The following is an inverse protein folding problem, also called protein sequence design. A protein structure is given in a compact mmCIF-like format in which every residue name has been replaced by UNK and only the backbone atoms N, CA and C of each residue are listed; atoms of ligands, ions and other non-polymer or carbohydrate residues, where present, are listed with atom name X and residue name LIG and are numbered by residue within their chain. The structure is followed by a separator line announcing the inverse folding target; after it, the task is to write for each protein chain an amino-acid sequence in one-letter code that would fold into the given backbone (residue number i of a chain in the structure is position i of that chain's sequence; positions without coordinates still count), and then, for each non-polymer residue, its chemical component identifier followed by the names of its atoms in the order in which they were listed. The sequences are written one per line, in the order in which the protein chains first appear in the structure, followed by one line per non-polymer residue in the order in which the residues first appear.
data_IF_408427293873
#
_entry.id   IF_408427293873
#
_cell.length_a   1.000
_cell.length_b   1.000
_cell.length_c   1.000
_cell.angle_alpha   90.00
_cell.angle_beta   90.00
_cell.angle_gamma   90.00
#
_symmetry.space_group_name_H-M   'P 1'
#
loop_
_entity.id
_entity.type
_entity.pdbx_description
1 polymer ?
#
# COMPACT_ATOMS: atom_id res chain seq x y z
N UNK A 1 1.47 0.90 16.88
CA UNK A 1 0.68 1.38 15.48
C UNK A 1 1.39 2.55 14.67
N UNK A 2 1.06 2.31 13.25
CA UNK A 2 1.72 3.37 12.54
C UNK A 2 0.62 4.64 12.81
N UNK A 3 1.17 5.55 12.62
CA UNK A 3 0.43 7.04 12.72
C UNK A 3 -0.30 7.06 11.37
N UNK A 4 -1.86 7.25 11.56
CA UNK A 4 -2.63 7.59 10.39
C UNK A 4 -2.33 8.72 9.65
N UNK A 5 -1.05 9.87 9.96
CA UNK A 5 -1.27 10.01 9.10
C UNK A 5 -0.19 9.71 7.50
N UNK A 6 0.54 8.57 7.94
CA UNK A 6 0.82 7.68 7.22
C UNK A 6 0.19 7.05 5.87
N UNK A 7 -1.01 6.87 6.48
CA UNK A 7 -2.18 5.84 6.09
C UNK A 7 -3.14 6.85 5.13
N UNK A 8 -3.17 8.58 5.63
CA UNK A 8 -4.16 9.08 4.62
C UNK A 8 -4.26 8.94 2.65
N UNK A 9 -3.19 8.86 2.18
CA UNK A 9 -2.74 8.81 0.84
C UNK A 9 -1.55 7.70 0.69
N UNK A 10 -2.67 6.05 1.31
CA UNK A 10 -1.41 5.34 0.72
C UNK A 10 -0.93 5.00 -0.76
N UNK A 11 0.23 5.46 -1.24
CA UNK A 11 0.43 4.63 -2.54
C UNK A 11 1.12 3.42 -2.95
N UNK A 12 0.81 2.59 -4.07
CA UNK A 12 1.26 1.59 -4.08
C UNK A 12 1.86 1.28 -5.39
N UNK A 13 2.83 1.03 -5.56
CA UNK A 13 3.32 0.88 -6.96
C UNK A 13 5.15 -0.06 -7.31
N UNK A 14 5.27 -0.50 -8.46
CA UNK A 14 6.20 -1.42 -8.94
C UNK A 14 6.60 -0.45 -10.15
N UNK A 15 7.59 -0.80 -10.59
CA UNK A 15 7.68 -0.64 -12.11
C UNK A 15 7.19 -1.10 -13.09
N UNK A 16 6.56 -2.36 -12.76
CA UNK A 16 5.37 -3.16 -13.43
C UNK A 16 3.68 -2.23 -14.03
N UNK A 17 3.47 -1.25 -12.89
CA UNK A 17 2.67 -0.54 -13.05
C UNK A 17 2.43 0.29 -14.49
N UNK A 18 3.80 0.22 -14.93
CA UNK A 18 4.15 1.61 -16.13
C UNK A 18 4.67 0.53 -17.36
N UNK A 19 3.89 -0.82 -17.45
CA UNK A 19 4.36 -1.41 -18.65
C UNK A 19 5.11 -1.12 -19.84
N UNK A 20 4.43 0.01 -20.43
CA UNK A 20 5.12 0.89 -21.76
C UNK A 20 6.61 1.63 -21.29
N UNK A 21 6.72 1.84 -20.32
CA UNK A 21 7.95 2.33 -20.31
C UNK A 21 9.46 1.63 -19.64
N UNK A 22 10.77 1.99 -19.94
CA UNK A 22 11.66 1.55 -19.46
C UNK A 22 11.58 1.49 -18.02
N UNK A 23 12.17 0.15 -17.25
CA UNK A 23 12.28 0.70 -15.97
C UNK A 23 12.94 1.80 -15.30
N UNK A 24 13.98 2.25 -16.08
CA UNK A 24 14.43 3.98 -15.33
C UNK A 24 13.23 4.71 -15.61
N UNK A 25 12.70 4.80 -16.66
CA UNK A 25 11.22 5.62 -16.72
C UNK A 25 10.49 5.48 -15.87
N UNK A 26 9.94 4.20 -15.44
CA UNK A 26 9.14 3.70 -14.63
C UNK A 26 9.51 4.15 -13.08
N UNK A 27 10.66 4.16 -13.04
CA UNK A 27 11.02 4.69 -11.61
C UNK A 27 10.83 6.66 -11.09
N UNK A 28 11.59 7.30 -12.36
CA UNK A 28 11.45 8.37 -12.20
C UNK A 28 9.73 8.68 -12.49
N UNK A 29 8.86 8.00 -12.47
CA UNK A 29 7.46 8.35 -12.78
C UNK A 29 7.25 8.03 -11.71
N UNK A 30 7.43 7.53 -11.08
CA UNK A 30 7.30 6.94 -9.36
C UNK A 30 7.52 8.12 -8.18
N UNK A 31 9.07 8.22 -8.45
CA UNK A 31 9.62 9.62 -8.21
C UNK A 31 8.65 11.00 -7.89
N UNK A 32 8.14 11.09 -8.86
CA UNK A 32 7.37 12.64 -9.23
C UNK A 32 5.76 11.98 -8.47
N UNK A 33 5.62 11.25 -8.41
CA UNK A 33 4.06 10.92 -7.35
C UNK A 33 4.58 10.58 -6.15
N UNK A 34 5.57 10.22 -5.62
CA UNK A 34 6.16 10.38 -4.47
C UNK A 34 6.46 12.11 -3.68
N UNK A 35 6.65 13.16 -4.76
CA UNK A 35 6.79 14.28 -4.66
C UNK A 35 5.47 14.89 -4.75
N UNK A 36 4.90 14.74 -5.12
CA UNK A 36 3.26 15.09 -4.92
C UNK A 36 2.55 14.76 -3.65
N UNK A 37 2.65 14.43 -2.95
CA UNK A 37 3.22 14.49 -0.99
C UNK A 37 2.02 13.13 -0.60
N UNK A 38 2.60 11.72 -0.86
CA UNK A 38 1.77 10.59 -0.72
C UNK A 38 2.38 10.43 0.43
N UNK A 39 1.48 10.07 1.67
CA UNK A 39 1.83 9.73 3.21
C UNK A 39 2.33 8.70 2.93
N UNK A 40 2.28 7.50 2.32
CA UNK A 40 3.24 6.29 2.69
C UNK A 40 3.50 5.72 1.14
N UNK A 41 4.26 4.83 0.76
CA UNK A 41 4.72 4.16 -0.44
C UNK A 41 4.82 2.54 0.12
N UNK A 42 3.96 1.63 -0.96
CA UNK A 42 4.50 0.37 -0.92
C UNK A 42 4.99 0.36 -2.25
N UNK A 43 6.35 0.03 -2.08
CA UNK A 43 7.22 -1.18 -3.27
C UNK A 43 6.41 -2.51 -2.91
N UNK A 44 5.25 -2.31 -4.39
CA UNK A 44 5.12 -3.50 -4.68
C UNK A 44 5.43 -4.10 -6.06
N UNK A 45 6.02 -5.15 -5.76
CA UNK A 45 6.91 -6.19 -7.11
C UNK A 45 6.93 -7.19 -7.47
N UNK A 46 5.69 -7.13 -8.03
CA UNK A 46 4.95 -8.75 -8.58
C UNK A 46 5.95 -8.84 -10.21
N UNK A 47 6.81 -8.51 -10.19
CA UNK A 47 6.86 -8.81 -11.85
C UNK A 47 8.51 -9.21 -12.26
N UNK A 48 8.64 -10.17 -13.62
CA UNK A 48 9.43 -10.40 -14.27
C UNK A 48 10.11 -9.60 -15.12
N UNK A 49 10.11 -8.12 -14.42
CA UNK A 49 10.58 -7.39 -15.58
C UNK A 49 11.77 -7.05 -15.64
N UNK A 50 12.65 -6.89 -14.60
CA UNK A 50 14.15 -7.17 -14.38
C UNK A 50 15.03 -8.03 -15.12
N UNK A 51 16.44 -7.52 -15.26
CA UNK A 51 16.97 -8.53 -16.44
C UNK A 51 17.55 -9.24 -15.29
N UNK A 52 18.08 -8.77 -14.08
CA UNK A 52 19.08 -9.49 -13.32
C UNK A 52 18.45 -9.03 -11.67
N UNK A 53 18.68 -9.70 -10.40
CA UNK A 53 18.67 -9.68 -9.38
C UNK A 53 19.25 -7.65 -9.07
N UNK A 54 20.17 -7.67 -9.33
CA UNK A 54 21.32 -6.66 -9.61
C UNK A 54 20.39 -5.06 -10.29
N UNK A 55 19.85 -5.04 -11.02
CA UNK A 55 18.63 -3.68 -11.57
C UNK A 55 17.31 -4.01 -10.65
N UNK A 56 16.72 -5.00 -9.75
CA UNK A 56 16.12 -5.19 -9.14
C UNK A 56 16.66 -4.30 -7.42
N UNK A 57 17.53 -4.77 -7.68
CA UNK A 57 18.30 -4.03 -6.04
C UNK A 57 18.14 -2.70 -6.08
N UNK A 58 18.90 -2.21 -7.50
CA UNK A 58 19.08 -0.96 -7.95
C UNK A 58 17.90 0.05 -7.77
N UNK A 59 17.08 -0.78 -8.42
CA UNK A 59 15.71 -0.20 -8.31
C UNK A 59 14.94 -0.14 -6.64
N UNK A 60 15.02 -0.42 -6.39
CA UNK A 60 14.69 -0.78 -5.02
C UNK A 60 15.47 -0.10 -4.10
N UNK A 61 16.12 0.49 -3.73
CA UNK A 61 17.62 1.23 -3.18
C UNK A 61 17.03 2.90 -3.77
N UNK A 62 17.36 2.79 -4.56
CA UNK A 62 16.66 4.72 -5.60
C UNK A 62 15.38 4.59 -4.91
N UNK A 63 14.58 4.35 -5.55
CA UNK A 63 12.86 4.12 -4.74
C UNK A 63 12.82 4.37 -3.20
N UNK A 64 13.74 3.69 -2.54
CA UNK A 64 13.88 4.06 -0.77
C UNK A 64 14.71 4.65 -0.52
N UNK A 65 15.66 5.44 -1.56
CA UNK A 65 16.56 6.46 -1.24
C UNK A 65 15.47 8.05 -1.43
N UNK A 66 14.65 7.77 -1.95
CA UNK A 66 13.52 8.89 -2.91
C UNK A 66 12.63 9.09 -1.73
N UNK A 67 12.27 7.91 -1.27
CA UNK A 67 11.17 8.13 0.05
C UNK A 67 11.63 8.51 0.83
N UNK A 68 12.69 8.20 1.24
CA UNK A 68 13.39 8.81 2.90
C UNK A 68 14.35 10.12 3.02
N UNK A 69 14.04 11.21 1.44
CA UNK A 69 14.79 12.12 1.38
C UNK A 69 12.99 12.95 1.39
N UNK A 70 12.05 12.39 1.55
CA UNK A 70 10.82 12.92 0.60
C UNK A 70 10.35 12.91 2.44
N UNK A 71 10.72 12.29 3.41
CA UNK A 71 9.91 11.37 4.88
C UNK A 71 8.75 10.98 4.86
N UNK A 72 8.99 9.92 3.63
CA UNK A 72 7.46 8.85 3.34
C UNK A 72 8.49 7.42 3.84
N UNK A 73 7.53 6.86 4.53
CA UNK A 73 7.36 5.50 5.09
C UNK A 73 7.60 4.66 3.90
N UNK A 74 8.75 3.62 3.39
CA UNK A 74 9.02 2.82 2.50
C UNK A 74 8.71 1.58 3.05
N UNK A 75 7.48 1.05 2.83
CA UNK A 75 6.91 -0.41 2.97
C UNK A 75 7.38 -1.40 1.90
N UNK A 76 7.74 -2.59 1.79
CA UNK A 76 7.50 -3.70 1.29
C UNK A 76 7.02 -4.97 1.05
N UNK A 77 5.50 -4.78 -0.47
CA UNK A 77 5.01 -6.12 -0.42
C UNK A 77 5.59 -7.30 -0.09
N UNK A 78 4.86 -8.54 0.47
CA UNK A 78 4.80 -9.54 0.40
C UNK A 78 6.56 -10.06 1.33
N UNK A 79 7.77 -9.33 0.52
CA UNK A 79 9.47 -10.46 0.45
C UNK A 79 9.73 -9.64 1.80
N UNK A 80 9.31 -10.28 2.83
CA UNK A 80 10.64 -9.92 4.07
C UNK A 80 11.84 -9.97 4.31
N UNK A 81 12.22 -10.79 3.55
CA UNK A 81 13.67 -10.70 3.08
C UNK A 81 14.53 -9.37 2.87
N UNK A 82 13.84 -9.06 1.80
CA UNK A 82 14.06 -7.76 1.15
C UNK A 82 13.64 -6.47 2.19
N UNK A 83 12.76 -6.70 2.56
CA UNK A 83 12.55 -5.57 3.45
C UNK A 83 13.53 -5.43 4.67
N UNK A 84 13.85 -6.52 5.80
CA UNK A 84 15.04 -6.60 6.45
C UNK A 84 16.66 -6.30 5.90
N UNK A 85 17.07 -6.95 4.54
CA UNK A 85 17.84 -6.88 3.87
C UNK A 85 18.02 -5.23 3.80
N UNK A 86 17.12 -4.43 3.02
CA UNK A 86 17.23 -2.84 2.88
C UNK A 86 16.94 -1.91 3.95
N UNK A 87 16.73 -2.96 5.33
CA UNK A 87 16.26 -1.67 6.51
C UNK A 87 14.77 -0.82 5.85
N UNK A 88 13.99 -1.44 5.32
CA UNK A 88 12.49 -0.80 4.92
C UNK A 88 11.95 -0.61 6.36
N UNK A 89 11.02 0.75 6.56
CA UNK A 89 10.07 1.14 7.03
C UNK A 89 9.18 0.33 8.07
N UNK A 90 9.32 -0.95 6.80
CA UNK A 90 8.35 -1.68 7.33
C UNK A 90 8.00 -2.83 5.89
N UNK A 91 7.11 -3.96 6.40
CA UNK A 91 6.07 -4.74 5.35
C UNK A 91 4.88 -4.76 5.30
N UNK A 92 4.34 -5.16 3.85
CA UNK A 92 2.67 -5.82 4.16
C UNK A 92 2.70 -6.95 3.42
N UNK A 93 2.21 -7.85 4.22
CA UNK A 93 1.71 -9.03 4.09
C UNK A 93 0.38 -9.41 3.74
N UNK A 94 -0.02 -10.38 3.22
CA UNK A 94 -1.04 -11.20 2.35
C UNK A 94 -1.84 -12.32 3.61
N UNK A 95 -3.11 -12.53 3.59
CA UNK A 95 -3.35 -14.06 4.69
C UNK A 95 -2.56 -15.11 3.93
N UNK A 96 -1.77 -15.02 2.77
CA UNK A 96 -1.28 -16.54 2.52
C UNK A 96 0.35 -16.53 2.63
N UNK A 97 1.09 -15.39 3.27
CA UNK A 97 1.97 -14.84 3.27
C UNK A 97 2.89 -15.75 4.87
N UNK A 98 3.98 -15.13 4.79
CA UNK A 98 4.45 -15.42 6.32
C UNK A 98 3.82 -14.91 7.54
N UNK A 99 3.66 -15.32 8.71
CA UNK A 99 3.40 -15.23 9.85
C UNK A 99 3.76 -13.75 10.67
N UNK A 100 2.53 -12.77 10.83
CA UNK A 100 2.72 -11.93 11.22
C UNK A 100 4.14 -11.98 12.30
N UNK A 101 3.61 -12.97 13.32
CA UNK A 101 4.96 -13.14 14.12
C UNK A 101 6.22 -12.84 13.45
N UNK A 102 6.69 -13.89 12.81
CA UNK A 102 8.06 -14.44 12.10
C UNK A 102 8.30 -13.08 11.58
N UNK A 103 7.51 -11.53 10.75
CA UNK A 103 7.90 -10.63 10.51
C UNK A 103 8.14 -9.87 11.24
N UNK A 104 7.16 -9.56 12.47
CA UNK A 104 7.83 -8.58 14.27
C UNK A 104 8.78 -9.50 14.89
N UNK A 105 9.23 -10.33 14.86
CA UNK A 105 11.01 -11.25 15.04
C UNK A 105 11.83 -10.62 14.31
N UNK A 106 11.50 -11.19 13.19
CA UNK A 106 13.17 -10.34 12.29
C UNK A 106 13.39 -8.94 11.85
N UNK A 107 11.87 -8.07 11.48
CA UNK A 107 12.03 -6.89 11.50
C UNK A 107 12.01 -5.65 12.87
N UNK A 108 11.49 -6.42 14.19
CA UNK A 108 11.79 -5.98 15.39
C UNK A 108 10.65 -5.13 15.98
N UNK A 109 10.37 -4.18 17.18
CA UNK A 109 9.06 -3.81 17.23
C UNK A 109 9.19 -2.12 16.58
N UNK A 110 9.65 -1.43 16.28
CA UNK A 110 9.94 -0.70 15.39
C UNK A 110 9.37 0.00 14.52
N UNK A 111 9.62 -1.30 13.40
CA UNK A 111 8.94 -1.61 11.89
C UNK A 111 7.65 -1.96 11.76
N UNK A 112 7.12 -1.60 10.61
CA UNK A 112 5.30 -1.80 10.63
C UNK A 112 5.00 -2.94 9.78
N UNK A 113 4.18 -3.30 10.42
CA UNK A 113 3.61 -4.75 9.57
C UNK A 113 2.35 -4.30 9.48
N UNK A 114 1.74 -4.42 7.64
CA UNK A 114 0.77 -4.11 7.21
C UNK A 114 0.00 -5.55 6.48
N UNK A 115 -1.29 -5.59 6.98
CA UNK A 115 -1.91 -6.95 7.24
C UNK A 115 -3.04 -6.58 5.89
N UNK A 116 -3.21 -7.43 4.68
CA UNK A 116 -4.29 -7.08 3.84
C UNK A 116 -5.70 -8.13 4.71
N UNK A 117 -7.23 -7.84 4.43
CA UNK A 117 -8.05 -8.70 4.96
C UNK A 117 -9.03 -7.83 4.17
N UNK A 118 -10.02 -9.36 3.72
CA UNK A 118 -10.85 -9.55 2.87
C UNK A 118 -11.93 -9.93 3.11
N UNK A 119 -12.38 -10.31 4.70
CA UNK A 119 -13.82 -10.75 5.24
C UNK A 119 -13.91 -10.67 6.40
N UNK A 120 -15.03 -10.54 7.44
CA UNK A 120 -15.06 -10.79 8.62
C UNK A 120 -13.91 -11.81 9.70
N UNK A 121 -13.70 -12.66 9.09
CA UNK A 121 -12.83 -14.09 9.64
C UNK A 121 -11.85 -13.34 10.05
N UNK A 122 -11.28 -12.86 8.59
CA UNK A 122 -9.80 -12.32 8.24
C UNK A 122 -9.62 -11.17 9.38
N UNK A 123 -10.54 -10.44 9.10
CA UNK A 123 -10.29 -8.81 10.35
C UNK A 123 -10.48 -9.13 11.98
N UNK A 124 -11.16 -10.05 12.15
CA UNK A 124 -11.49 -10.67 13.62
C UNK A 124 -9.96 -10.90 14.33
N UNK A 125 -9.39 -12.17 12.88
CA UNK A 125 -7.98 -12.44 13.17
C UNK A 125 -6.92 -11.37 13.28
N UNK A 126 -6.94 -10.57 12.61
CA UNK A 126 -5.65 -9.37 12.07
C UNK A 126 -5.97 -8.93 13.30
N UNK A 127 -7.42 -8.08 14.20
CA UNK A 127 -7.09 -7.47 15.30
C UNK A 127 -6.08 -7.84 16.44
N UNK A 128 -6.32 -9.47 16.42
CA UNK A 128 -5.44 -10.05 17.62
C UNK A 128 -3.95 -10.41 17.38
N UNK A 129 -3.40 -10.11 15.75
CA UNK A 129 -2.23 -10.09 15.80
C UNK A 129 -1.46 -8.46 15.82
N UNK A 130 0.32 -8.92 15.73
CA UNK A 130 1.28 -7.48 15.61
C UNK A 130 0.91 -6.52 14.60
N UNK A 131 -0.56 -6.94 13.57
CA UNK A 131 -0.29 -5.63 12.86
C UNK A 131 -0.44 -4.65 12.97
N UNK A 132 0.19 -3.42 12.80
CA UNK A 132 0.15 -2.17 12.83
C UNK A 132 -0.88 -1.68 11.68
N UNK A 133 -0.85 -1.88 11.01
CA UNK A 133 -2.31 -1.57 10.35
C UNK A 133 -3.22 -2.51 9.25
N UNK A 134 -4.43 -2.05 9.10
CA UNK A 134 -5.04 -3.17 8.04
C UNK A 134 -4.73 -2.57 6.86
N UNK A 135 -5.52 -3.05 5.46
CA UNK A 135 -5.78 -3.34 4.01
C UNK A 135 -6.97 -4.12 3.90
N UNK A 136 -8.13 -2.96 3.74
CA UNK A 136 -9.52 -3.31 3.30
C UNK A 136 -9.66 -3.76 1.90
N UNK A 137 -10.25 -4.63 1.69
CA UNK A 137 -10.14 -4.45 0.18
C UNK A 137 -10.36 -6.25 -0.58
N UNK A 138 -10.98 -6.43 -2.01
CA UNK A 138 -11.10 -4.78 -2.90
C UNK A 138 -12.08 -4.62 -2.61
N UNK A 139 -12.40 -3.37 -2.60
CA UNK A 139 -13.68 -2.79 -2.49
C UNK A 139 -14.45 -2.26 -3.51
N UNK A 140 -14.46 -1.90 -4.79
CA UNK A 140 -14.58 -2.13 -5.78
C UNK A 140 -13.92 -2.98 -7.18
N UNK A 141 -14.28 -3.03 -8.16
CA UNK A 141 -13.66 -3.95 -9.55
C UNK A 141 -12.03 -3.78 -9.28
N UNK A 142 -11.25 -4.65 -9.85
CA UNK A 142 -9.66 -3.63 -9.99
C UNK A 142 -9.22 -4.44 -11.21
N UNK A 143 -7.82 -4.25 -11.85
CA UNK A 143 -7.26 -4.77 -12.80
C UNK A 143 -5.74 -4.39 -12.12
N UNK A 144 -5.98 -3.47 -11.19
CA UNK A 144 -4.66 -3.51 -10.97
C UNK A 144 -3.73 -4.42 -9.93
N UNK A 145 -3.99 -5.49 -10.03
CA UNK A 145 -3.86 -6.64 -9.14
C UNK A 145 -4.22 -7.79 -9.97
N UNK A 146 -3.48 -8.57 -10.48
CA UNK A 146 -3.79 -9.56 -11.49
C UNK A 146 -4.42 -10.88 -10.04
N UNK A 147 -4.01 -10.89 -9.09
CA UNK A 147 -4.44 -11.97 -7.75
C UNK A 147 -5.51 -11.11 -7.22
N UNK A 148 -6.44 -10.04 -7.41
CA UNK A 148 -6.84 -9.32 -6.70
C UNK A 148 -8.30 -10.31 -6.49
N UNK A 149 -8.89 -10.72 -5.46
CA UNK A 149 -9.91 -11.43 -4.94
C UNK A 149 -11.29 -10.70 -5.63
N UNK A 150 -12.93 -10.97 -5.54
CA UNK A 150 -13.90 -10.43 -5.63
C UNK A 150 -14.03 -9.37 -4.64
N UNK A 151 -14.23 -7.98 -5.57
CA UNK A 151 -15.06 -6.86 -4.92
C UNK A 151 -16.08 -7.16 -3.59
N UNK A 152 -15.87 -6.59 -2.40
CA UNK A 152 -17.02 -7.03 -1.71
C UNK A 152 -18.02 -5.57 -1.66
N UNK A 153 -17.56 -4.31 -2.23
CA UNK A 153 -18.43 -3.19 -1.72
C UNK A 153 -18.81 -2.49 -1.07
N UNK A 154 -19.49 -1.14 -0.83
CA UNK A 154 -19.63 -0.64 0.07
C UNK A 154 -20.40 -1.02 1.19
N UNK A 155 -21.36 -1.79 1.24
CA UNK A 155 -22.04 -2.22 2.15
C UNK A 155 -21.55 -2.88 3.13
N UNK A 156 -20.65 -4.01 2.67
CA UNK A 156 -19.91 -5.15 3.35
C UNK A 156 -19.01 -3.94 4.28
N UNK A 157 -18.15 -3.58 3.11
CA UNK A 157 -16.90 -2.33 4.33
C UNK A 157 -17.48 -1.72 5.59
N UNK A 158 -18.52 -1.17 5.29
CA UNK A 158 -19.61 -0.39 6.51
C UNK A 158 -19.76 -1.52 7.39
N UNK A 159 -20.15 -2.67 7.30
CA UNK A 159 -20.06 -3.97 8.42
C UNK A 159 -18.62 -3.85 9.19
N UNK A 160 -17.86 -4.38 8.11
CA UNK A 160 -16.36 -5.04 8.78
C UNK A 160 -16.02 -3.84 9.51
N UNK A 161 -16.49 -2.36 9.53
CA UNK A 161 -15.57 -1.31 10.17
C UNK A 161 -16.19 -1.09 11.55
N UNK A 162 -17.86 -1.42 11.42
CA UNK A 162 -18.32 -1.79 12.89
C UNK A 162 -17.62 -2.60 13.71
N UNK A 163 -17.20 -3.29 13.74
CA UNK A 163 -16.01 -4.37 14.45
C UNK A 163 -14.55 -4.07 14.53
N UNK A 164 -14.29 -3.17 13.53
CA UNK A 164 -12.73 -3.11 13.37
C UNK A 164 -12.25 -1.97 14.56
N UNK A 165 -10.49 -2.72 15.00
CA UNK A 165 -10.40 -1.92 16.52
C UNK A 165 -8.74 -1.37 15.96
N UNK A 166 -8.26 -1.83 14.78
CA UNK A 166 -7.29 -1.07 14.21
C UNK A 166 -7.22 -0.14 13.56
N UNK A 167 -5.80 0.95 12.66
CA UNK A 167 -5.40 1.47 11.85
C UNK A 167 -6.30 1.00 10.17
N UNK A 168 -6.92 1.31 9.89
CA UNK A 168 -7.49 0.42 8.24
C UNK A 168 -6.84 1.50 7.32
N UNK A 169 -6.67 0.98 5.99
CA UNK A 169 -7.04 1.79 4.98
C UNK A 169 -8.00 0.85 3.76
N UNK A 170 -8.61 1.88 3.05
CA UNK A 170 -9.60 1.34 2.06
C UNK A 170 -8.69 1.02 0.84
N UNK A 171 -8.77 -0.42 0.10
CA UNK A 171 -7.76 -0.85 -1.16
C UNK A 171 -9.03 -0.94 -2.39
N UNK A 172 -8.64 -1.06 -3.76
CA UNK A 172 -9.29 -2.00 -4.46
C UNK A 172 -10.21 -1.01 -5.38
N UNK A 173 -9.74 -0.43 -6.54
CA UNK A 173 -10.71 -0.03 -7.41
C UNK A 173 -11.19 1.44 -7.21
N UNK A 174 -10.38 1.96 -6.35
CA UNK A 174 -10.57 3.38 -5.80
C UNK A 174 -10.44 4.57 -6.96
N UNK A 175 -11.40 4.98 -7.27
CA UNK A 175 -11.82 6.38 -8.06
C UNK A 175 -11.84 7.89 -7.53
N UNK A 176 -11.81 8.77 -7.90
CA UNK A 176 -11.83 9.99 -7.50
C UNK A 176 -13.54 10.44 -7.17
N UNK A 177 -14.56 9.75 -7.71
CA UNK A 177 -16.11 9.47 -7.59
C UNK A 177 -15.99 8.99 -5.91
N UNK A 178 -15.57 7.62 -5.94
CA UNK A 178 -15.71 6.80 -4.95
C UNK A 178 -14.77 7.37 -3.41
N UNK A 179 -13.91 8.33 -3.54
CA UNK A 179 -13.05 9.06 -2.61
C UNK A 179 -14.20 9.75 -1.50
N UNK A 180 -14.98 10.32 -2.06
CA UNK A 180 -16.22 11.34 -1.44
C UNK A 180 -16.79 10.34 -0.26
N UNK A 181 -17.41 8.99 -0.56
CA UNK A 181 -17.51 8.21 -0.09
C UNK A 181 -17.49 7.66 1.03
N UNK A 182 -15.80 6.88 0.69
CA UNK A 182 -15.17 6.35 1.50
C UNK A 182 -14.50 7.27 2.33
N UNK A 183 -14.60 8.70 2.43
CA UNK A 183 -14.17 9.43 3.68
C UNK A 183 -15.60 9.56 4.34
N UNK A 184 -16.54 9.08 4.14
CA UNK A 184 -17.69 8.89 4.77
C UNK A 184 -17.45 7.98 6.05
N UNK A 185 -16.58 6.70 5.72
CA UNK A 185 -16.25 6.13 6.40
C UNK A 185 -15.07 5.90 7.28
N UNK A 186 -15.20 5.15 8.37
CA UNK A 186 -14.28 5.32 9.33
C UNK A 186 -12.82 4.65 9.50
N UNK A 187 -12.39 5.12 7.83
CA UNK A 187 -11.32 4.56 7.22
C UNK A 187 -10.63 5.86 8.04
N UNK A 188 -8.78 5.50 7.88
CA UNK A 188 -7.73 6.30 8.14
C UNK A 188 -6.82 6.91 6.67
N UNK A 189 -7.85 6.32 5.73
CA UNK A 189 -7.14 6.50 4.43
C UNK A 189 -7.56 5.72 3.50
N UNK A 190 -7.09 6.05 2.12
CA UNK A 190 -6.86 4.97 1.00
C UNK A 190 -5.41 4.90 0.59
N UNK A 191 -5.61 3.52 0.07
CA UNK A 191 -4.62 2.66 -0.45
C UNK A 191 -4.49 2.68 -2.36
N UNK A 192 -4.18 3.63 -2.93
CA UNK A 192 -4.30 3.90 -4.36
C UNK A 192 -3.32 2.88 -5.10
N UNK A 193 -3.43 2.69 -6.23
CA UNK A 193 -2.75 2.15 -7.41
C UNK A 193 -2.71 2.96 -8.58
N UNK A 194 -4.19 2.43 -8.80
CA UNK A 194 -4.24 3.23 -11.07
C UNK A 194 -4.63 4.48 -10.80
N UNK A 195 -4.88 5.21 -9.70
CA UNK A 195 -5.47 6.80 -9.49
C UNK A 195 -4.42 7.29 -9.17
N UNK A 196 -3.16 6.92 -9.18
CA UNK A 196 -1.98 7.71 -9.14
C UNK A 196 -1.35 7.54 -10.69
N UNK A 197 -0.90 6.17 -10.63
CA UNK A 197 -0.16 6.13 -11.49
C UNK A 197 -0.85 6.36 -13.32
N UNK A 198 -1.79 6.54 -13.56
CA UNK A 198 -2.76 6.72 -14.58
C UNK A 198 -2.76 8.39 -14.71
N UNK A 199 -2.17 9.15 -13.76
CA UNK A 199 -2.85 10.51 -13.19
C UNK A 199 -1.97 11.40 -14.36
N UNK A 200 -2.32 12.04 -14.85
CA UNK A 200 -2.10 13.61 -15.54
C UNK A 200 -2.04 14.53 -14.53
N UNK A 201 -1.97 14.26 -13.51
CA UNK A 201 -1.66 15.47 -12.42
C UNK A 201 -1.90 14.58 -11.00
N UNK A 202 -0.99 13.67 -10.86
CA UNK A 202 -1.07 13.20 -9.53
C UNK A 202 -1.19 14.28 -7.88
N UNK A 203 -1.15 15.47 -8.02
CA UNK A 203 -0.47 16.33 -6.80
C UNK A 203 -1.52 16.67 -6.56
N UNK A 204 -3.02 16.89 -8.09
CA UNK A 204 -4.25 17.28 -7.65
C UNK A 204 -4.71 16.16 -6.63
N UNK A 205 -4.48 15.04 -7.45
CA UNK A 205 -5.40 13.59 -6.40
C UNK A 205 -5.11 13.81 -4.99
N UNK A 206 -3.86 14.03 -4.75
CA UNK A 206 -2.83 13.85 -3.57
C UNK A 206 -3.72 14.69 -2.64
N UNK A 207 -3.67 15.97 -3.34
CA UNK A 207 -4.31 16.63 -2.28
C UNK A 207 -5.97 16.72 -2.03
N UNK A 208 -6.27 16.16 -2.65
CA UNK A 208 -7.71 15.88 -2.49
C UNK A 208 -8.17 14.95 -1.29
N UNK A 209 -7.18 13.68 -1.44
CA UNK A 209 -7.20 12.74 -1.08
C UNK A 209 -7.31 13.35 0.85
N UNK A 210 -5.85 14.37 0.81
CA UNK A 210 -5.60 14.51 1.96
C UNK A 210 -6.89 15.62 2.44
N UNK A 211 -7.38 16.37 1.85
CA UNK A 211 -8.49 17.30 2.18
C UNK A 211 -10.02 16.18 2.66
N UNK A 212 -9.36 15.09 2.45
CA UNK A 212 -10.95 13.97 3.17
C UNK A 212 -10.79 12.82 4.14
N UNK A 213 -9.17 12.63 4.40
CA UNK A 213 -8.83 12.15 5.37
C UNK A 213 -7.81 12.95 5.93
#
# INVERSE_FOLDING_TARGET
MMNKEYLKCYFIAGPQNFAELSIEKAVEKIIVILQSGVSSYQFRDKGTIYRNQNQRMTTVLKLQEAAKDLHIPFIVNDDLELACMIQADGVHLGQQDRAIAEAREKLGPKKYIGLSVRNKQELLAAQKSDADYLGIGPIYPTSSKSDAAEPFGEKQLRELLLVNQKSIVGIGGITLDSLNKLSQMPLDGVAVISLLTRATNPQNIVRKIHALF
#
